data_IF_356997753437
#
_entry.id   IF_356997753437
#
_cell.length_a   1.000
_cell.length_b   1.000
_cell.length_c   1.000
_cell.angle_alpha   90.00
_cell.angle_beta   90.00
_cell.angle_gamma   90.00
#
_symmetry.space_group_name_H-M   'P 1'
#
loop_
_entity.id
_entity.type
_entity.pdbx_description
1 polymer ?
#
# COMPACT_ATOMS: atom_id res chain seq x y z
N UNK A 1 16.99 -14.31 -27.57
CA UNK A 1 16.86 -13.92 -25.78
C UNK A 1 17.24 -13.05 -25.38
N UNK A 2 17.31 -12.23 -25.57
CA UNK A 2 17.90 -10.47 -24.52
C UNK A 2 17.18 -10.23 -23.83
N UNK A 3 17.23 -9.72 -22.73
CA UNK A 3 16.37 -9.00 -21.38
C UNK A 3 16.10 -7.44 -22.50
N UNK A 4 15.01 -7.21 -22.56
CA UNK A 4 14.81 -6.01 -22.87
C UNK A 4 14.20 -5.35 -22.21
N UNK A 5 14.42 -3.64 -22.02
CA UNK A 5 14.17 -2.89 -20.89
C UNK A 5 12.81 -3.17 -20.05
N UNK A 6 11.79 -3.90 -20.93
CA UNK A 6 10.23 -4.02 -20.13
C UNK A 6 10.60 -4.90 -19.33
N UNK A 7 11.18 -6.05 -19.57
CA UNK A 7 11.20 -7.32 -18.76
C UNK A 7 12.20 -7.29 -17.80
N UNK A 8 12.91 -5.84 -17.20
CA UNK A 8 13.52 -5.97 -15.81
C UNK A 8 12.41 -5.90 -14.89
N UNK A 9 11.11 -5.40 -15.13
CA UNK A 9 10.36 -5.56 -13.34
C UNK A 9 9.42 -6.63 -13.93
N UNK A 10 9.26 -7.28 -14.95
CA UNK A 10 8.21 -8.43 -15.55
C UNK A 10 8.46 -9.31 -14.50
N UNK A 11 7.29 -9.83 -13.54
CA UNK A 11 7.27 -10.66 -12.85
C UNK A 11 7.15 -12.32 -13.38
N UNK A 12 7.86 -13.16 -12.98
CA UNK A 12 7.12 -15.04 -13.67
C UNK A 12 6.33 -14.56 -14.35
N UNK A 13 5.60 -15.17 -15.42
CA UNK A 13 5.01 -15.68 -16.04
C UNK A 13 3.46 -16.66 -14.94
N UNK A 14 2.49 -16.05 -14.42
CA UNK A 14 1.78 -17.05 -13.53
C UNK A 14 1.48 -17.90 -14.78
N UNK A 15 1.49 -19.03 -13.90
CA UNK A 15 1.35 -20.75 -14.16
C UNK A 15 -0.32 -20.90 -15.18
N UNK A 16 -0.96 -19.73 -14.12
CA UNK A 16 -1.95 -19.83 -14.04
C UNK A 16 -3.05 -18.41 -13.66
N UNK A 17 -3.76 -18.13 -14.12
CA UNK A 17 -4.80 -16.99 -13.24
C UNK A 17 -4.03 -15.65 -14.09
N UNK A 18 -4.89 -14.64 -13.24
CA UNK A 18 -4.30 -13.18 -13.37
C UNK A 18 -3.54 -12.79 -11.92
N UNK A 19 -2.95 -11.70 -12.53
CA UNK A 19 -2.30 -11.07 -10.69
C UNK A 19 -3.82 -10.59 -9.61
N UNK A 20 -3.15 -11.09 -8.67
CA UNK A 20 -4.12 -10.43 -7.84
C UNK A 20 -4.51 -9.14 -7.59
N UNK A 21 -5.56 -8.72 -7.62
CA UNK A 21 -6.16 -7.30 -7.17
C UNK A 21 -6.73 -6.90 -5.87
N UNK A 22 -5.92 -6.62 -5.19
CA UNK A 22 -6.37 -6.09 -3.63
C UNK A 22 -7.45 -4.71 -3.73
N UNK A 23 -8.87 -4.92 -2.71
CA UNK A 23 -9.28 -4.06 -2.38
C UNK A 23 -8.67 -3.56 -1.39
N UNK A 24 -8.98 -2.03 -0.94
CA UNK A 24 -7.64 -1.01 -0.25
C UNK A 24 -8.33 -1.88 1.78
N UNK A 25 -9.36 -2.58 1.74
CA UNK A 25 -9.63 -2.41 2.99
C UNK A 25 -8.96 -3.88 3.35
N UNK A 26 -9.37 -4.98 2.22
CA UNK A 26 -8.69 -6.28 2.49
C UNK A 26 -6.66 -5.99 2.37
N UNK A 27 -5.90 -5.12 1.84
CA UNK A 27 -5.00 -4.85 1.84
C UNK A 27 -4.62 -4.22 3.51
N UNK A 28 -4.99 -3.25 3.99
CA UNK A 28 -5.13 -3.28 5.58
C UNK A 28 -5.27 -4.33 6.38
N UNK A 29 -6.43 -5.64 6.13
CA UNK A 29 -6.35 -6.58 7.19
C UNK A 29 -5.01 -7.23 6.78
N UNK A 30 -4.59 -7.76 4.92
CA UNK A 30 -3.33 -8.01 5.33
C UNK A 30 -1.99 -7.54 6.05
N UNK A 31 -2.07 -6.42 5.77
CA UNK A 31 -0.77 -5.15 6.27
C UNK A 31 -1.28 -5.84 8.48
N UNK A 32 -2.20 -5.54 8.72
CA UNK A 32 -2.56 -5.39 10.04
C UNK A 32 -1.47 -7.07 10.21
N UNK A 33 -2.08 -7.86 9.71
CA UNK A 33 -1.95 -9.22 10.33
C UNK A 33 -0.30 -9.81 10.25
N UNK A 34 0.11 -9.48 9.08
CA UNK A 34 1.63 -9.19 9.21
C UNK A 34 2.62 -8.32 10.12
N UNK A 35 1.99 -7.00 10.60
CA UNK A 35 2.82 -6.67 11.18
C UNK A 35 2.00 -6.99 12.98
N UNK A 36 1.30 -7.46 12.90
CA UNK A 36 0.74 -8.41 14.49
C UNK A 36 1.91 -9.40 14.40
N UNK A 37 2.31 -10.29 13.50
CA UNK A 37 3.51 -11.31 13.44
C UNK A 37 4.61 -10.71 14.07
N UNK A 38 4.96 -9.54 14.03
CA UNK A 38 6.16 -8.66 14.12
C UNK A 38 5.87 -7.94 15.73
N UNK A 39 4.85 -6.90 15.80
CA UNK A 39 4.02 -6.83 16.78
C UNK A 39 3.12 -5.92 17.03
N UNK A 40 2.16 -6.71 18.33
CA UNK A 40 1.15 -6.10 18.14
C UNK A 40 0.61 -4.17 17.81
N UNK A 41 1.41 -3.68 18.97
CA UNK A 41 1.43 -2.71 18.77
C UNK A 41 1.56 -2.26 17.86
N UNK A 42 2.23 -2.13 16.26
CA UNK A 42 2.40 -2.34 15.01
C UNK A 42 0.97 -2.32 14.11
N UNK A 43 0.00 -3.46 14.52
CA UNK A 43 -0.89 -3.75 13.89
C UNK A 43 -2.17 -2.94 14.44
N UNK A 44 -2.12 -2.37 15.64
CA UNK A 44 -2.60 -1.18 16.46
C UNK A 44 -2.71 0.16 15.94
N UNK A 45 -1.69 0.02 15.53
CA UNK A 45 -0.90 1.66 15.17
C UNK A 45 -1.81 1.57 13.58
N UNK A 46 -2.04 0.57 12.70
CA UNK A 46 -2.25 0.78 11.18
C UNK A 46 -3.72 1.26 11.75
N UNK A 47 -4.28 0.73 12.45
CA UNK A 47 -5.57 0.22 12.67
C UNK A 47 -6.05 1.93 13.17
N UNK A 48 -5.36 2.31 13.59
CA UNK A 48 -5.27 4.05 13.94
C UNK A 48 -5.49 4.55 13.23
N UNK A 49 -4.70 4.51 12.42
CA UNK A 49 -4.20 5.73 11.02
C UNK A 49 -5.51 5.51 9.79
N UNK A 50 -6.29 4.35 10.07
CA UNK A 50 -7.42 4.13 9.08
C UNK A 50 -8.69 4.51 9.74
N UNK A 51 -8.92 4.71 11.38
CA UNK A 51 -9.62 4.84 12.32
C UNK A 51 -9.68 6.77 11.66
N UNK A 52 -8.78 7.07 12.24
CA UNK A 52 -8.72 8.75 12.25
C UNK A 52 -8.76 9.06 10.69
N UNK A 53 -8.87 8.38 9.83
CA UNK A 53 -8.22 8.70 8.04
C UNK A 53 -7.07 9.45 7.86
N UNK A 54 -6.04 9.17 8.46
CA UNK A 54 -5.14 9.47 8.44
C UNK A 54 -4.08 8.51 6.95
N UNK A 55 -5.04 7.79 6.60
CA UNK A 55 -5.07 7.35 5.05
C UNK A 55 -5.24 8.13 3.89
N UNK A 56 -4.78 8.61 2.80
CA UNK A 56 -5.17 9.39 1.43
C UNK A 56 -5.09 8.22 0.50
N UNK A 57 -5.31 6.88 0.08
CA UNK A 57 -5.65 6.10 -0.52
C UNK A 57 -6.33 6.15 -2.17
N UNK A 58 -7.65 6.76 -2.29
CA UNK A 58 -8.19 6.76 -3.20
C UNK A 58 -8.42 7.45 -4.39
N UNK A 59 -7.91 7.04 -5.59
CA UNK A 59 -7.32 7.36 -6.80
C UNK A 59 -7.95 8.34 -6.94
N UNK A 60 -7.40 9.55 -7.58
CA UNK A 60 -7.98 10.51 -8.34
C UNK A 60 -6.99 11.23 -9.63
N UNK A 61 -7.96 11.75 -10.68
CA UNK A 61 -8.06 11.70 -11.93
C UNK A 61 -6.46 13.02 -11.86
N UNK A 62 -6.28 14.17 -10.42
CA UNK A 62 -5.23 15.27 -10.66
C UNK A 62 -4.37 14.49 -9.20
N UNK A 63 -4.48 13.79 -8.15
CA UNK A 63 -3.50 12.98 -7.57
C UNK A 63 -2.27 12.68 -7.82
N UNK A 64 -1.29 12.76 -7.25
CA UNK A 64 -0.16 12.47 -7.62
C UNK A 64 0.13 10.79 -7.24
N UNK A 65 1.13 10.52 -8.60
CA UNK A 65 0.99 8.66 -8.62
C UNK A 65 2.24 8.57 -7.32
N UNK A 66 2.41 7.56 -7.11
CA UNK A 66 3.03 7.09 -5.37
C UNK A 66 2.46 7.37 -4.34
N UNK A 67 3.65 6.82 -3.40
CA UNK A 67 3.24 7.10 -1.67
C UNK A 67 4.32 8.47 -1.11
N UNK A 68 4.19 8.57 -0.12
CA UNK A 68 4.78 9.12 0.57
C UNK A 68 4.26 9.46 2.29
N UNK A 69 4.90 9.47 3.11
CA UNK A 69 4.71 9.90 4.67
C UNK A 69 5.03 11.27 5.37
N UNK A 70 4.02 11.60 5.61
CA UNK A 70 4.64 13.18 6.48
C UNK A 70 3.88 13.27 7.95
N UNK A 71 4.13 14.37 8.38
CA UNK A 71 3.55 14.71 9.79
C UNK A 71 3.16 16.01 9.67
N UNK A 72 1.37 16.52 10.17
CA UNK A 72 1.34 17.47 11.17
C UNK A 72 1.87 18.05 12.19
N UNK A 73 3.11 19.42 11.71
CA UNK A 73 3.87 20.13 12.90
C UNK A 73 3.34 20.19 13.95
N UNK A 74 1.94 20.86 14.07
CA UNK A 74 1.03 21.06 15.31
C UNK A 74 0.75 20.06 16.32
N UNK A 75 0.12 18.65 15.60
CA UNK A 75 -0.41 18.09 16.40
C UNK A 75 0.17 16.56 16.25
N UNK A 76 1.63 16.79 15.60
CA UNK A 76 2.38 15.78 15.38
C UNK A 76 1.82 14.43 15.02
N UNK A 77 0.67 14.38 13.99
CA UNK A 77 -0.38 13.40 13.53
C UNK A 77 0.66 13.18 12.25
N UNK A 78 0.95 12.00 12.07
CA UNK A 78 1.36 11.13 10.97
C UNK A 78 -0.07 10.95 10.12
N UNK A 79 0.82 11.04 8.33
CA UNK A 79 -0.09 11.02 7.29
C UNK A 79 0.43 10.18 6.12
N UNK A 80 -0.30 9.34 5.65
CA UNK A 80 -0.17 8.56 4.42
C UNK A 80 -0.58 9.23 3.07
N UNK A 81 0.32 9.68 2.21
CA UNK A 81 -0.54 9.93 1.35
C UNK A 81 -0.08 8.63 -0.10
N UNK A 82 -1.03 8.45 -1.03
CA UNK A 82 -1.00 7.57 -2.04
C UNK A 82 -2.10 7.58 -2.82
N UNK A 83 -1.93 6.33 -4.31
CA UNK A 83 -2.76 6.35 -5.25
C UNK A 83 -3.11 5.39 -5.39
N UNK A 84 -3.82 4.11 -4.61
CA UNK A 84 -4.20 3.15 -4.67
C UNK A 84 -4.63 3.06 -6.06
N UNK A 85 -4.27 1.30 -6.50
CA UNK A 85 -4.41 0.68 -7.75
C UNK A 85 -4.58 -0.52 -7.50
N UNK A 86 -4.84 -1.39 -6.28
CA UNK A 86 -4.95 -2.37 -5.55
C UNK A 86 -3.73 -4.19 -6.12
N UNK A 87 -2.21 -3.08 -6.64
CA UNK A 87 -1.42 -4.07 -6.77
C UNK A 87 -0.47 -4.02 -5.69
N UNK A 88 0.10 -5.36 -6.17
CA UNK A 88 1.36 -6.18 -4.91
C UNK A 88 2.13 -4.67 -4.35
N UNK A 89 2.42 -3.91 -6.04
CA UNK A 89 3.80 -3.07 -5.58
C UNK A 89 2.89 -2.23 -4.33
N UNK A 90 1.62 -1.58 -4.60
CA UNK A 90 0.84 -0.58 -3.56
C UNK A 90 0.85 -1.29 -2.04
N UNK A 91 0.50 -2.32 -1.89
CA UNK A 91 0.42 -2.87 -0.77
C UNK A 91 1.78 -3.31 0.30
N UNK A 92 3.02 -3.23 -0.86
CA UNK A 92 4.20 -2.94 -0.23
C UNK A 92 4.96 -1.52 0.05
N UNK A 93 4.31 -0.78 -0.50
CA UNK A 93 4.93 1.02 0.24
C UNK A 93 4.26 1.36 0.95
#
# INVERSE_FOLDING_TARGET
DEMKPWNHLAAMRALSGDAKVYDFNEAIDVICEAFETVNPEMSEFVRLMVQNGWIDAAPNANKRLGAYCTKLPATRTPLVFMTWSGSRSDLMT
#
